data_IF_682846166460
#
_entry.id   IF_682846166460
#
_cell.length_a   1.000
_cell.length_b   1.000
_cell.length_c   1.000
_cell.angle_alpha   90.00
_cell.angle_beta   90.00
_cell.angle_gamma   90.00
#
_symmetry.space_group_name_H-M   'P 1'
#
loop_
_entity.id
_entity.type
_entity.pdbx_description
1 polymer ?
#
# COMPACT_ATOMS: atom_id res chain seq x y z
N UNK A 1 -57.89 -3.81 -22.12
CA UNK A 1 -57.25 -5.29 -22.29
C UNK A 1 -55.86 -4.38 -21.48
N UNK A 2 -56.13 -5.03 -20.23
CA UNK A 2 -55.21 -4.29 -18.78
C UNK A 2 -53.49 -5.35 -19.27
N UNK A 3 -52.84 -4.64 -19.69
CA UNK A 3 -50.86 -5.52 -19.57
C UNK A 3 -50.69 -5.43 -18.46
N UNK A 4 -51.31 -6.77 -18.06
CA UNK A 4 -50.56 -7.01 -16.77
C UNK A 4 -48.72 -7.11 -16.99
N UNK A 5 -48.75 -6.13 -16.36
CA UNK A 5 -46.76 -6.25 -16.20
C UNK A 5 -46.52 -7.21 -15.20
N UNK A 6 -45.95 -8.31 -15.86
CA UNK A 6 -45.48 -9.54 -15.39
C UNK A 6 -44.32 -8.82 -14.65
N UNK A 7 -44.32 -9.02 -13.24
CA UNK A 7 -42.83 -8.55 -12.50
C UNK A 7 -41.99 -9.44 -12.97
N UNK A 8 -41.52 -9.75 -14.09
CA UNK A 8 -39.94 -9.92 -13.94
C UNK A 8 -39.36 -10.29 -12.63
N UNK A 9 -38.95 -11.21 -12.01
CA UNK A 9 -38.00 -11.36 -11.08
C UNK A 9 -36.45 -10.29 -10.97
N UNK A 10 -35.83 -9.52 -10.40
CA UNK A 10 -34.78 -8.87 -10.97
C UNK A 10 -33.74 -9.83 -10.72
N UNK A 11 -33.25 -10.10 -12.33
CA UNK A 11 -31.97 -11.04 -12.70
C UNK A 11 -30.72 -10.58 -12.21
N UNK A 12 -30.54 -9.27 -12.04
CA UNK A 12 -29.18 -9.16 -11.77
C UNK A 12 -29.25 -8.49 -10.10
N UNK A 13 -28.03 -9.07 -9.58
CA UNK A 13 -28.38 -8.14 -8.37
C UNK A 13 -26.98 -7.39 -7.69
N UNK A 14 -27.08 -6.30 -7.66
CA UNK A 14 -25.92 -5.35 -7.34
C UNK A 14 -26.30 -5.06 -5.92
N UNK A 15 -24.86 -5.72 -4.85
CA UNK A 15 -24.39 -5.53 -4.01
C UNK A 15 -23.80 -3.88 -3.98
N UNK A 16 -23.38 -3.78 -2.73
CA UNK A 16 -22.82 -1.82 -2.73
C UNK A 16 -22.07 -1.96 -1.13
N UNK A 17 -20.95 -1.37 -0.94
CA UNK A 17 -20.69 -1.72 0.30
C UNK A 17 -20.90 -0.20 0.73
N UNK A 18 -21.59 0.05 2.03
CA UNK A 18 -21.63 1.42 2.32
C UNK A 18 -20.38 2.44 2.58
N UNK A 19 -19.37 1.41 2.27
CA UNK A 19 -18.10 2.22 2.63
C UNK A 19 -17.31 3.06 1.36
N UNK A 20 -17.62 2.73 0.41
CA UNK A 20 -17.64 3.16 -0.84
C UNK A 20 -17.95 4.55 -1.19
N UNK A 21 -17.12 5.41 -1.45
CA UNK A 21 -17.33 7.02 -1.25
C UNK A 21 -18.33 7.29 -2.38
N UNK A 22 -19.21 7.98 -2.24
CA UNK A 22 -20.54 8.74 -2.93
C UNK A 22 -21.13 7.39 -3.67
N UNK A 23 -21.18 5.92 -3.06
CA UNK A 23 -21.59 4.69 -3.55
C UNK A 23 -23.56 5.11 -3.85
N UNK A 24 -24.21 6.03 -3.44
CA UNK A 24 -25.63 6.66 -4.12
C UNK A 24 -25.16 7.20 -5.05
N UNK A 25 -24.12 7.88 -5.83
CA UNK A 25 -24.19 8.64 -6.97
C UNK A 25 -23.96 7.24 -8.11
N UNK A 26 -23.42 6.15 -7.59
CA UNK A 26 -23.14 5.31 -8.63
C UNK A 26 -24.58 4.12 -8.39
N UNK A 27 -25.65 4.18 -7.96
CA UNK A 27 -26.50 3.30 -7.70
C UNK A 27 -28.06 4.37 -7.75
N UNK A 28 -27.82 5.80 -7.94
CA UNK A 28 -29.12 6.31 -8.40
C UNK A 28 -29.27 6.12 -9.97
N UNK A 29 -28.71 5.47 -10.75
CA UNK A 29 -28.75 5.66 -12.07
C UNK A 29 -28.36 3.84 -12.28
N UNK A 30 -29.01 2.61 -11.97
CA UNK A 30 -29.26 1.55 -12.04
C UNK A 30 -29.25 0.95 -13.57
N UNK A 31 -29.52 -0.47 -14.26
CA UNK A 31 -30.28 -1.03 -15.09
C UNK A 31 -31.33 -1.17 -14.70
N UNK A 32 -32.61 -0.98 -15.39
CA UNK A 32 -34.06 -1.19 -14.96
C UNK A 32 -34.18 -3.12 -14.53
N UNK A 33 -33.57 -3.96 -14.73
CA UNK A 33 -33.68 -4.94 -13.81
C UNK A 33 -32.43 -5.58 -13.47
N UNK A 34 -32.08 -4.69 -12.69
CA UNK A 34 -31.17 -4.53 -11.28
C UNK A 34 -31.64 -4.50 -10.28
N UNK A 35 -31.52 -5.11 -9.07
CA UNK A 35 -32.13 -4.61 -7.61
C UNK A 35 -30.94 -4.75 -6.93
N UNK A 36 -30.92 -3.21 -6.34
CA UNK A 36 -29.63 -3.28 -5.21
C UNK A 36 -29.43 -3.00 -4.20
N UNK A 37 -28.55 -3.41 -3.30
CA UNK A 37 -28.25 -3.84 -1.94
C UNK A 37 -27.07 -3.69 -0.93
N UNK A 38 -27.58 -2.36 -0.47
CA UNK A 38 -26.69 -1.94 0.18
C UNK A 38 -25.83 -2.85 1.41
N UNK A 39 -24.85 -3.60 1.91
CA UNK A 39 -24.28 -3.59 2.50
C UNK A 39 -24.26 -2.71 3.94
N UNK A 40 -24.17 -3.29 5.02
CA UNK A 40 -24.20 -2.61 6.26
C UNK A 40 -22.32 -2.81 6.59
N UNK A 41 -21.48 -1.39 6.94
CA UNK A 41 -20.30 -1.84 7.33
C UNK A 41 -19.49 -2.44 8.18
N UNK A 42 -21.53 -2.14 9.35
CA UNK A 42 -20.64 -2.70 10.69
C UNK A 42 -20.81 -4.61 11.06
N UNK A 43 -21.67 -4.53 9.61
CA UNK A 43 -21.97 -6.35 9.60
C UNK A 43 -20.98 -7.21 8.46
N UNK A 44 -21.27 -8.54 9.20
CA UNK A 44 -20.73 -9.77 8.14
C UNK A 44 -21.02 -9.27 6.63
N UNK A 45 -20.61 -8.89 5.51
CA UNK A 45 -20.85 -8.77 4.45
C UNK A 45 -20.91 -9.85 3.43
N UNK A 46 -19.69 -10.91 3.32
CA UNK A 46 -20.81 -11.97 3.13
C UNK A 46 -22.06 -12.62 3.60
N UNK A 47 -22.11 -12.91 4.81
CA UNK A 47 -23.33 -13.36 5.29
C UNK A 47 -24.43 -12.29 4.74
N UNK A 48 -24.51 -11.16 4.65
CA UNK A 48 -25.65 -10.23 4.23
C UNK A 48 -25.73 -10.62 3.04
N UNK A 49 -24.67 -11.08 2.27
CA UNK A 49 -24.95 -11.29 0.42
C UNK A 49 -25.71 -12.61 0.86
N UNK A 50 -25.14 -13.44 1.69
CA UNK A 50 -25.89 -14.85 1.63
C UNK A 50 -27.06 -14.71 2.13
N UNK A 51 -27.72 -13.98 2.72
CA UNK A 51 -28.88 -13.61 3.01
C UNK A 51 -29.80 -13.20 2.26
N UNK A 52 -29.66 -12.02 1.79
CA UNK A 52 -29.92 -11.47 0.54
C UNK A 52 -30.34 -12.59 -0.44
N UNK A 53 -29.65 -13.48 -0.84
CA UNK A 53 -29.26 -14.30 -1.91
C UNK A 53 -30.50 -15.66 -1.41
N UNK A 54 -30.74 -16.34 0.03
CA UNK A 54 -31.45 -16.82 0.67
C UNK A 54 -33.46 -17.17 -0.50
N UNK A 55 -33.46 -18.40 -0.77
CA UNK A 55 -34.73 -18.77 -1.09
C UNK A 55 -34.54 -18.13 -2.80
N UNK A 56 -33.81 -17.38 -3.11
CA UNK A 56 -33.66 -16.41 -4.86
C UNK A 56 -32.95 -17.79 -5.79
N UNK A 57 -33.03 -17.85 -6.60
CA UNK A 57 -32.89 -18.47 -7.92
C UNK A 57 -33.34 -17.40 -9.06
N UNK A 58 -32.42 -18.65 -10.09
CA UNK A 58 -32.49 -18.33 -11.70
C UNK A 58 -31.96 -16.62 -11.96
N UNK A 59 -30.90 -16.08 -10.80
CA UNK A 59 -29.92 -15.40 -10.93
C UNK A 59 -29.36 -15.04 -11.97
N UNK A 60 -29.25 -13.90 -13.28
CA UNK A 60 -28.08 -14.21 -14.27
C UNK A 60 -27.24 -13.56 -13.58
N UNK A 61 -26.97 -12.32 -12.64
CA UNK A 61 -25.60 -11.95 -12.32
C UNK A 61 -25.52 -11.13 -10.96
N UNK A 62 -23.98 -11.52 -10.21
CA UNK A 62 -24.28 -11.09 -9.17
C UNK A 62 -23.20 -10.15 -9.50
N UNK A 63 -23.05 -8.63 -8.53
CA UNK A 63 -22.38 -7.78 -9.24
C UNK A 63 -21.93 -6.82 -7.49
N UNK A 64 -21.03 -6.98 -7.30
CA UNK A 64 -19.95 -6.23 -6.14
C UNK A 64 -19.63 -5.24 -6.07
N UNK A 65 -20.17 -4.21 -5.76
CA UNK A 65 -19.58 -2.81 -5.90
C UNK A 65 -18.66 -2.42 -4.54
N UNK A 66 -17.36 -2.92 -4.52
CA UNK A 66 -16.87 -2.33 -2.86
C UNK A 66 -15.14 -2.12 -3.33
N UNK A 67 -15.17 -1.70 -2.21
CA UNK A 67 -13.05 -1.59 -2.18
C UNK A 67 -12.92 -3.10 -2.47
N UNK A 68 -11.49 -2.80 -3.09
CA UNK A 68 -10.78 -4.13 -3.61
C UNK A 68 -9.37 -4.02 -3.61
N UNK A 69 -8.26 -4.74 -3.19
CA UNK A 69 -6.65 -4.70 -2.93
C UNK A 69 -6.67 -6.21 -3.77
N UNK A 70 -4.92 -6.53 -4.37
CA UNK A 70 -4.59 -7.85 -4.62
C UNK A 70 -5.17 -9.02 -4.21
N UNK A 71 -6.00 -9.45 -4.56
CA UNK A 71 -6.47 -10.72 -3.56
C UNK A 71 -7.46 -10.80 -2.59
N UNK A 72 -7.50 -9.19 -2.14
CA UNK A 72 -8.67 -9.13 -1.69
C UNK A 72 -10.29 -8.71 -2.10
N UNK A 73 -11.16 -8.35 -1.04
CA UNK A 73 -12.83 -7.53 -1.71
C UNK A 73 -13.16 -6.92 -0.39
N UNK A 74 -13.56 -6.03 -0.35
CA UNK A 74 -13.92 -5.60 1.06
C UNK A 74 -15.37 -5.61 1.23
N UNK A 75 -16.10 -6.02 2.25
CA UNK A 75 -17.34 -6.72 2.29
C UNK A 75 -17.99 -6.43 3.80
N UNK A 76 -18.66 -5.04 3.95
CA UNK A 76 -18.95 -4.84 5.27
C UNK A 76 -17.90 -4.66 6.23
N UNK A 77 -17.98 -5.66 7.22
CA UNK A 77 -17.36 -5.82 8.32
C UNK A 77 -16.05 -6.67 8.05
N UNK A 78 -15.99 -7.32 6.89
CA UNK A 78 -15.33 -8.23 6.71
C UNK A 78 -14.53 -8.01 5.34
N UNK A 79 -12.89 -8.51 5.07
CA UNK A 79 -12.12 -8.63 4.35
C UNK A 79 -12.15 -9.78 3.97
N UNK A 80 -12.82 -10.55 2.09
CA UNK A 80 -12.62 -12.00 1.60
C UNK A 80 -11.50 -11.73 1.31
N UNK A 81 -10.35 -12.62 1.76
CA UNK A 81 -9.04 -12.91 1.14
C UNK A 81 -8.79 -14.59 1.04
N UNK A 82 -7.49 -14.38 -0.17
CA UNK A 82 -6.83 -16.19 -0.30
C UNK A 82 -6.75 -16.85 1.12
N UNK A 83 -6.79 -15.78 2.22
CA UNK A 83 -6.15 -16.34 3.65
C UNK A 83 -7.46 -17.51 3.83
N UNK A 84 -8.46 -16.70 3.47
CA UNK A 84 -9.59 -17.05 4.65
C UNK A 84 -11.02 -17.19 3.75
N UNK A 85 -10.82 -17.17 2.48
CA UNK A 85 -11.92 -17.96 1.56
C UNK A 85 -12.49 -18.89 1.95
N UNK A 86 -11.65 -20.08 2.05
CA UNK A 86 -11.91 -21.17 2.20
C UNK A 86 -12.93 -21.29 3.82
N UNK A 87 -13.33 -20.89 4.56
CA UNK A 87 -13.69 -20.32 5.84
C UNK A 87 -15.20 -20.19 5.01
N UNK A 88 -15.51 -19.65 4.14
CA UNK A 88 -16.73 -19.05 3.67
C UNK A 88 -17.34 -19.77 2.66
N UNK A 89 -16.49 -21.26 2.44
CA UNK A 89 -17.02 -22.37 1.14
C UNK A 89 -18.45 -22.46 1.29
N UNK A 90 -19.14 -22.59 2.26
CA UNK A 90 -20.42 -22.74 2.27
C UNK A 90 -20.92 -21.41 1.71
N UNK A 91 -21.16 -20.58 2.60
CA UNK A 91 -22.03 -19.35 2.03
C UNK A 91 -21.77 -19.00 0.61
N UNK A 92 -19.95 -18.65 0.09
CA UNK A 92 -20.22 -18.75 -1.32
C UNK A 92 -20.28 -20.07 -2.39
N UNK A 93 -20.87 -20.68 -1.99
CA UNK A 93 -21.64 -22.40 -2.25
C UNK A 93 -22.66 -21.92 -2.75
N UNK A 94 -23.59 -20.89 -1.90
CA UNK A 94 -24.75 -20.99 -1.89
C UNK A 94 -24.77 -19.65 -2.63
N UNK A 95 -23.95 -18.76 -2.80
CA UNK A 95 -24.39 -17.58 -3.67
C UNK A 95 -24.49 -18.29 -5.13
N UNK A 96 -23.25 -19.24 -5.81
CA UNK A 96 -23.51 -19.98 -6.69
C UNK A 96 -24.55 -20.50 -6.80
N UNK A 97 -25.53 -21.02 -6.42
CA UNK A 97 -26.55 -21.94 -6.18
C UNK A 97 -27.77 -20.73 -6.22
N UNK A 98 -27.79 -20.25 -6.38
CA UNK A 98 -28.76 -18.91 -6.82
C UNK A 98 -28.75 -18.38 -8.12
N UNK A 99 -27.47 -18.83 -8.97
CA UNK A 99 -27.34 -18.41 -10.28
C UNK A 99 -28.24 -19.42 -11.21
N UNK A 100 -28.35 -19.08 -12.07
CA UNK A 100 -28.51 -19.72 -13.55
C UNK A 100 -27.11 -20.63 -13.78
N UNK A 101 -27.29 -21.49 -14.40
CA UNK A 101 -25.45 -22.46 -15.10
C UNK A 101 -25.00 -21.09 -15.97
N UNK A 102 -24.88 -20.27 -16.60
CA UNK A 102 -24.37 -19.49 -17.03
C UNK A 102 -24.35 -17.91 -16.16
N UNK A 103 -24.45 -18.48 -14.51
CA UNK A 103 -24.64 -16.65 -14.20
C UNK A 103 -23.35 -16.27 -13.90
N UNK A 104 -22.81 -15.25 -13.90
CA UNK A 104 -21.27 -14.59 -13.64
C UNK A 104 -21.92 -13.97 -12.20
N UNK A 105 -20.25 -13.63 -11.78
CA UNK A 105 -20.21 -12.67 -10.81
C UNK A 105 -19.04 -11.54 -11.07
N UNK A 106 -19.72 -10.02 -10.99
CA UNK A 106 -18.48 -9.48 -11.31
C UNK A 106 -18.24 -8.68 -10.03
N UNK A 107 -16.82 -8.31 -10.06
CA UNK A 107 -16.30 -7.82 -8.81
C UNK A 107 -16.11 -6.65 -9.26
N UNK A 108 -16.40 -5.36 -8.71
CA UNK A 108 -15.84 -3.68 -9.08
C UNK A 108 -15.15 -3.49 -8.11
N UNK A 109 -14.39 -3.87 -8.25
CA UNK A 109 -13.09 -3.33 -7.10
C UNK A 109 -12.02 -3.11 -7.53
N UNK A 110 -10.83 -1.84 -6.94
CA UNK A 110 -9.41 -1.98 -7.29
C UNK A 110 -8.90 -3.11 -7.48
N UNK A 111 -7.77 -3.39 -8.27
CA UNK A 111 -6.76 -4.37 -8.14
C UNK A 111 -6.89 -5.45 -7.84
N UNK A 112 -8.22 -5.77 -7.90
CA UNK A 112 -8.31 -7.21 -6.87
C UNK A 112 -7.60 -8.86 -7.61
N UNK A 113 -7.33 -8.20 -9.01
CA UNK A 113 -6.85 -9.50 -9.47
C UNK A 113 -4.95 -8.66 -10.15
N UNK A 114 -4.61 -7.93 -9.86
CA UNK A 114 -3.37 -7.12 -9.89
C UNK A 114 -2.36 -8.32 -10.39
N UNK A 115 -2.29 -8.79 -9.29
CA UNK A 115 -0.75 -9.92 -9.13
C UNK A 115 -1.39 -11.73 -9.45
N UNK A 116 -0.75 -12.59 -9.81
CA UNK A 116 -0.80 -13.89 -10.11
C UNK A 116 -1.69 -14.56 -8.71
N UNK A 117 -1.38 -13.67 -7.30
CA UNK A 117 -2.01 -13.88 -5.94
C UNK A 117 -3.19 -13.20 -6.07
N UNK A 118 -4.21 -12.72 -6.54
CA UNK A 118 -4.87 -11.68 -7.15
C UNK A 118 -5.66 -12.42 -7.56
N UNK A 119 -5.54 -12.94 -8.94
CA UNK A 119 -5.39 -14.25 -9.86
C UNK A 119 -6.12 -15.40 -9.41
N UNK A 120 -5.28 -16.27 -8.36
CA UNK A 120 -5.60 -17.01 -7.88
C UNK A 120 -6.92 -16.74 -6.86
N UNK A 121 -6.70 -15.71 -5.93
CA UNK A 121 -8.22 -15.56 -5.42
C UNK A 121 -9.52 -15.87 -5.88
N UNK A 122 -9.47 -15.22 -7.47
CA UNK A 122 -10.45 -14.80 -8.23
C UNK A 122 -10.69 -16.45 -8.99
N UNK A 123 -9.79 -16.89 -8.99
CA UNK A 123 -9.52 -18.39 -9.57
C UNK A 123 -10.55 -19.09 -8.58
N UNK A 124 -10.50 -18.95 -7.08
CA UNK A 124 -10.67 -19.90 -5.83
C UNK A 124 -12.33 -19.47 -5.85
N UNK A 125 -12.85 -17.86 -5.75
CA UNK A 125 -13.67 -17.68 -5.98
C UNK A 125 -14.61 -18.37 -6.75
N UNK A 126 -14.47 -18.13 -7.62
CA UNK A 126 -14.81 -19.37 -8.92
C UNK A 126 -15.29 -20.17 -8.41
N UNK A 127 -14.04 -21.20 -8.62
CA UNK A 127 -14.44 -22.77 -7.93
C UNK A 127 -14.93 -23.14 -6.93
N UNK A 128 -14.83 -22.29 -6.25
CA UNK A 128 -16.45 -22.71 -5.07
C UNK A 128 -17.07 -21.96 -5.36
N UNK A 129 -17.56 -21.09 -5.72
CA UNK A 129 -19.21 -20.83 -6.50
C UNK A 129 -19.96 -21.70 -7.41
N UNK A 130 -18.69 -21.86 -8.31
CA UNK A 130 -19.27 -22.73 -9.53
C UNK A 130 -19.52 -21.66 -10.67
N UNK A 131 -19.51 -20.51 -10.91
CA UNK A 131 -20.22 -19.34 -11.46
C UNK A 131 -18.40 -18.44 -12.08
N UNK A 132 -18.66 -17.95 -13.32
CA UNK A 132 -17.98 -17.37 -13.74
C UNK A 132 -17.31 -15.70 -13.22
N UNK A 133 -16.34 -15.89 -13.14
CA UNK A 133 -16.27 -14.38 -12.16
C UNK A 133 -15.18 -13.46 -13.33
N UNK A 134 -15.56 -11.94 -13.33
CA UNK A 134 -14.80 -11.24 -13.32
C UNK A 134 -14.07 -10.28 -12.25
N UNK A 135 -12.98 -9.44 -12.70
CA UNK A 135 -12.33 -8.80 -11.91
C UNK A 135 -11.53 -7.83 -12.64
N UNK A 136 -11.21 -6.10 -12.10
CA UNK A 136 -10.18 -5.80 -12.09
C UNK A 136 -8.29 -5.72 -12.04
N UNK A 137 -7.77 -5.66 -13.68
CA UNK A 137 -6.20 -5.79 -12.78
C UNK A 137 -5.57 -4.42 -12.31
N UNK A 138 -6.59 -3.43 -12.61
CA UNK A 138 -6.19 -2.21 -12.11
C UNK A 138 -6.93 -1.10 -11.32
N UNK A 139 -6.85 0.35 -11.60
CA UNK A 139 -8.03 1.07 -10.47
C UNK A 139 -9.30 1.25 -11.55
N UNK A 140 -10.18 0.92 -10.63
CA UNK A 140 -11.87 0.84 -11.14
C UNK A 140 -12.50 2.42 -10.20
N UNK A 141 -13.07 2.81 -11.46
CA UNK A 141 -13.64 4.13 -11.25
C UNK A 141 -13.19 5.17 -11.97
N UNK A 142 -12.78 6.36 -11.57
CA UNK A 142 -12.79 7.77 -12.52
C UNK A 142 -11.56 7.69 -13.30
N UNK A 143 -11.84 7.88 -14.78
CA UNK A 143 -10.69 8.17 -15.49
C UNK A 143 -9.87 9.16 -15.45
N UNK A 144 -10.11 10.04 -14.60
CA UNK A 144 -9.35 11.11 -14.49
C UNK A 144 -8.26 11.07 -12.75
N UNK A 145 -8.65 10.00 -12.14
CA UNK A 145 -7.80 9.30 -11.11
C UNK A 145 -6.99 8.00 -11.26
N UNK A 146 -6.87 7.61 -12.85
CA UNK A 146 -6.34 6.56 -13.59
C UNK A 146 -7.05 5.71 -13.59
N UNK A 147 -8.14 6.01 -12.76
CA UNK A 147 -9.07 4.15 -13.02
C UNK A 147 -10.11 4.07 -14.80
N UNK A 148 -10.61 3.13 -14.48
CA UNK A 148 -11.68 2.38 -15.48
C UNK A 148 -13.10 1.86 -14.94
N UNK A 149 -13.75 1.31 -16.13
CA UNK A 149 -14.57 0.26 -15.52
C UNK A 149 -14.56 -0.92 -15.97
N UNK A 150 -13.41 -1.38 -16.85
CA UNK A 150 -13.23 -2.39 -17.38
C UNK A 150 -12.73 -3.81 -16.39
N UNK A 151 -13.28 -4.83 -16.16
CA UNK A 151 -12.99 -5.74 -15.55
C UNK A 151 -12.12 -7.14 -16.61
N UNK A 152 -10.30 -6.65 -16.86
CA UNK A 152 -9.64 -7.48 -17.37
C UNK A 152 -9.13 -8.91 -17.18
N UNK A 153 -9.88 -9.41 -16.00
CA UNK A 153 -9.48 -10.79 -15.84
C UNK A 153 -10.98 -11.37 -15.44
N UNK A 154 -10.82 -12.47 -16.20
CA UNK A 154 -11.95 -13.38 -16.27
C UNK A 154 -11.68 -15.24 -15.87
N UNK A 155 -12.23 -15.64 -14.90
CA UNK A 155 -12.06 -16.96 -15.14
C UNK A 155 -12.20 -17.80 -16.33
N UNK A 156 -13.89 -17.34 -16.83
CA UNK A 156 -14.33 -17.89 -18.17
C UNK A 156 -15.05 -16.73 -18.77
N UNK A 157 -16.06 -17.05 -19.57
CA UNK A 157 -16.59 -16.29 -20.65
C UNK A 157 -18.09 -15.41 -19.90
N UNK A 158 -18.03 -14.63 -19.53
CA UNK A 158 -18.80 -13.08 -18.81
C UNK A 158 -19.82 -12.84 -19.83
N UNK A 159 -21.15 -12.97 -19.57
CA UNK A 159 -21.94 -12.95 -20.62
C UNK A 159 -22.81 -11.20 -19.94
N UNK A 160 -22.63 -11.44 -18.47
CA UNK A 160 -23.58 -10.29 -17.87
C UNK A 160 -22.68 -9.15 -18.42
N UNK A 161 -23.62 -7.77 -18.71
CA UNK A 161 -23.03 -6.54 -18.57
C UNK A 161 -22.59 -5.67 -17.12
N UNK A 162 -21.82 -4.82 -16.70
CA UNK A 162 -22.08 -3.77 -15.88
C UNK A 162 -23.40 -3.15 -15.65
N UNK A 163 -24.39 -3.92 -14.71
CA UNK A 163 -25.43 -3.14 -14.12
C UNK A 163 -25.65 -1.59 -14.10
N UNK A 164 -23.87 -0.71 -13.67
CA UNK A 164 -24.18 0.17 -13.47
C UNK A 164 -25.07 1.09 -15.20
N UNK A 165 -25.11 2.55 -15.42
CA UNK A 165 -25.45 3.03 -16.18
C UNK A 165 -24.01 3.92 -16.76
N UNK A 166 -23.85 4.16 -17.88
CA UNK A 166 -22.49 5.30 -18.30
C UNK A 166 -22.40 6.11 -17.59
N UNK A 167 -23.91 6.89 -17.53
CA UNK A 167 -23.69 8.02 -16.89
C UNK A 167 -23.32 8.22 -15.55
N UNK A 168 -23.80 7.27 -14.60
CA UNK A 168 -23.58 7.42 -13.40
C UNK A 168 -21.91 7.20 -12.81
N UNK A 169 -21.26 6.20 -13.69
CA UNK A 169 -19.88 5.77 -14.04
C UNK A 169 -18.90 6.78 -14.53
N UNK A 170 -19.60 7.52 -15.65
CA UNK A 170 -18.73 8.79 -16.08
C UNK A 170 -18.44 10.24 -14.70
N UNK A 171 -19.89 9.49 -14.40
CA UNK A 171 -19.94 11.31 -13.46
C UNK A 171 -19.17 10.40 -11.93
N UNK A 172 -18.83 9.41 -11.61
CA UNK A 172 -18.13 8.90 -10.53
C UNK A 172 -16.66 9.64 -10.05
N UNK A 173 -16.67 10.43 -9.13
CA UNK A 173 -15.50 11.32 -8.70
C UNK A 173 -14.57 10.56 -8.16
N UNK A 174 -14.20 9.15 -7.61
CA UNK A 174 -13.23 8.39 -6.89
C UNK A 174 -12.96 7.22 -7.73
N UNK A 175 -11.94 6.20 -7.31
CA UNK A 175 -11.71 4.83 -7.17
C UNK A 175 -12.13 4.12 -6.40
N UNK A 176 -12.23 3.10 -6.61
CA UNK A 176 -12.87 1.92 -5.27
C UNK A 176 -11.65 1.05 -4.68
N UNK A 177 -10.38 2.54 -4.72
CA UNK A 177 -9.14 1.88 -3.83
C UNK A 177 -9.28 1.91 -2.24
N UNK A 178 -9.10 0.91 -0.87
CA UNK A 178 -8.99 0.86 -0.01
C UNK A 178 -8.14 0.81 0.36
N UNK A 179 -6.84 1.46 1.46
CA UNK A 179 -5.94 0.98 1.94
C UNK A 179 -6.06 0.71 3.33
N UNK A 180 -7.24 -0.07 3.62
CA UNK A 180 -6.77 -0.92 4.82
C UNK A 180 -5.81 -1.94 4.96
N UNK A 181 -4.99 -1.78 5.98
CA UNK A 181 -3.45 -2.95 6.39
C UNK A 181 -3.48 -3.41 7.13
N UNK A 182 -2.99 -4.37 7.48
CA UNK A 182 -2.76 -5.39 8.36
C UNK A 182 -1.69 -6.40 8.49
N UNK A 183 -0.67 -6.18 7.51
CA UNK A 183 0.07 -6.96 7.66
C UNK A 183 1.06 -5.54 6.47
N UNK A 184 2.46 -6.36 6.63
CA UNK A 184 3.72 -5.55 5.83
C UNK A 184 3.41 -5.72 3.93
N UNK A 185 2.86 -6.67 3.53
CA UNK A 185 2.57 -6.90 2.46
C UNK A 185 1.43 -5.64 2.18
N UNK A 186 0.25 -5.78 2.71
CA UNK A 186 -0.75 -4.90 2.46
C UNK A 186 -0.31 -3.29 2.45
N UNK A 187 0.23 -3.09 3.63
CA UNK A 187 1.05 -1.78 3.87
C UNK A 187 2.05 -1.34 2.22
N UNK A 188 2.84 -2.28 1.58
CA UNK A 188 3.53 -2.01 0.73
C UNK A 188 2.86 -1.84 -0.53
N UNK A 189 1.71 -2.87 -0.86
CA UNK A 189 0.84 -2.76 -2.06
C UNK A 189 -0.24 -1.36 -2.12
N UNK A 190 -0.30 -0.99 -0.60
CA UNK A 190 -1.07 0.78 -0.44
C UNK A 190 -0.34 1.69 -0.77
N UNK A 191 0.85 1.52 -0.50
CA UNK A 191 2.31 2.30 -0.96
C UNK A 191 2.63 2.64 -2.27
N UNK A 192 2.46 1.16 -3.06
CA UNK A 192 2.35 0.83 -4.68
C UNK A 192 1.42 1.58 -4.97
N UNK A 193 0.09 1.72 -4.75
CA UNK A 193 -1.05 2.27 -5.35
C UNK A 193 -0.95 3.74 -4.74
N UNK A 194 -0.84 4.22 -3.41
CA UNK A 194 -0.77 5.72 -3.26
C UNK A 194 0.53 6.53 -4.43
N UNK A 195 0.84 6.01 -4.90
CA UNK A 195 2.07 6.74 -5.50
C UNK A 195 2.12 7.86 -6.13
N UNK A 196 0.81 7.37 -7.14
CA UNK A 196 0.82 8.22 -8.53
C UNK A 196 -0.44 7.99 -9.21
N UNK A 197 -1.53 7.84 -8.29
CA UNK A 197 -3.16 7.50 -8.97
C UNK A 197 -3.60 9.51 -8.76
N UNK A 198 -3.01 10.63 -8.27
CA UNK A 198 -3.46 11.60 -8.33
C UNK A 198 -4.88 11.99 -7.52
N UNK A 199 -4.79 11.20 -6.50
CA UNK A 199 -5.75 11.33 -5.18
C UNK A 199 -5.31 11.49 -3.84
N UNK A 200 -5.88 12.46 -3.01
CA UNK A 200 -5.35 12.57 -1.59
C UNK A 200 -5.58 10.96 -0.72
N UNK A 201 -4.61 10.14 -0.58
CA UNK A 201 -4.80 8.70 -0.17
C UNK A 201 -4.92 8.62 1.61
N UNK A 202 -5.81 7.94 2.06
CA UNK A 202 -5.78 7.15 3.20
C UNK A 202 -5.48 5.67 3.26
N UNK A 203 -4.37 5.47 4.21
CA UNK A 203 -4.04 4.17 4.51
C UNK A 203 -4.80 3.96 6.05
N UNK A 204 -5.19 3.26 6.43
CA UNK A 204 -5.78 2.87 7.99
C UNK A 204 -5.20 1.40 8.36
N UNK A 205 -4.49 1.08 9.42
CA UNK A 205 -3.95 0.03 10.20
C UNK A 205 -5.18 -0.44 11.02
N UNK A 206 -5.38 -1.69 10.24
CA UNK A 206 -6.66 -2.54 10.93
C UNK A 206 -5.76 -3.90 11.77
N UNK A 207 -4.55 -3.89 12.13
CA UNK A 207 -3.72 -4.46 12.75
C UNK A 207 -2.39 -4.17 12.79
N UNK A 208 -1.83 -4.57 14.03
CA UNK A 208 0.23 -4.36 13.94
C UNK A 208 1.02 -4.65 13.03
N UNK A 209 1.86 -4.00 12.52
CA UNK A 209 2.37 -4.55 11.70
C UNK A 209 4.06 -4.79 11.77
N UNK A 210 4.18 -6.15 11.51
CA UNK A 210 5.87 -6.85 12.01
C UNK A 210 6.33 -7.84 11.12
N UNK A 211 7.66 -8.03 10.86
CA UNK A 211 8.15 -9.29 10.49
C UNK A 211 8.69 -8.87 9.09
N UNK A 212 8.68 -7.63 8.92
CA UNK A 212 9.59 -7.17 7.96
C UNK A 212 11.25 -6.60 8.19
N UNK A 213 11.53 -7.08 7.03
CA UNK A 213 13.12 -6.83 6.60
C UNK A 213 13.76 -5.59 5.93
N UNK A 214 12.96 -5.12 5.21
CA UNK A 214 13.12 -3.60 4.14
C UNK A 214 12.33 -2.69 5.14
N UNK A 215 12.96 -1.56 4.83
CA UNK A 215 11.78 -0.30 4.77
C UNK A 215 10.71 -0.26 3.80
N UNK A 216 10.07 0.95 4.33
CA UNK A 216 8.42 0.78 3.71
C UNK A 216 9.14 2.37 2.70
N UNK A 217 9.52 2.33 1.99
CA UNK A 217 9.70 3.52 0.63
C UNK A 217 8.54 4.18 0.49
N UNK A 218 8.25 5.20 0.89
CA UNK A 218 6.97 6.05 0.44
C UNK A 218 7.80 7.38 -0.50
N UNK A 219 7.19 7.50 -2.03
CA UNK A 219 7.82 8.36 -2.77
C UNK A 219 6.44 8.52 -3.60
N UNK A 220 6.14 9.21 -3.46
CA UNK A 220 4.74 10.19 -3.91
C UNK A 220 5.21 10.72 -5.49
N UNK A 221 4.68 10.64 -6.81
CA UNK A 221 4.85 11.00 -7.66
C UNK A 221 3.76 12.26 -8.06
N UNK A 222 2.85 12.34 -7.47
CA UNK A 222 1.86 13.03 -7.46
C UNK A 222 2.17 14.17 -6.60
N UNK A 223 0.88 15.14 -6.40
CA UNK A 223 1.18 16.30 -5.62
C UNK A 223 0.22 16.04 -4.14
N UNK A 224 -0.86 14.94 -4.35
CA UNK A 224 -1.76 14.90 -3.25
C UNK A 224 -1.45 14.10 -1.78
N UNK A 225 -1.55 14.60 -1.21
CA UNK A 225 -1.27 13.88 0.86
C UNK A 225 -1.63 12.67 0.79
N UNK A 226 -0.53 11.96 1.15
CA UNK A 226 -0.60 10.26 1.81
C UNK A 226 -0.98 10.45 3.51
N UNK A 227 -2.21 10.28 3.63
CA UNK A 227 -2.30 9.37 5.84
C UNK A 227 -2.13 8.58 5.70
N UNK A 228 -1.23 7.91 6.86
CA UNK A 228 -1.33 6.69 7.07
C UNK A 228 -1.93 7.03 8.69
N UNK A 229 -2.75 6.52 9.18
CA UNK A 229 -4.30 6.48 10.70
C UNK A 229 -3.57 4.57 10.82
N UNK A 230 -2.96 5.09 11.96
CA UNK A 230 -2.57 4.16 12.92
C UNK A 230 -3.62 3.06 13.80
N UNK A 231 -4.54 3.68 13.87
CA UNK A 231 -5.47 3.59 15.04
C UNK A 231 -5.30 2.81 16.17
N UNK A 232 -4.03 3.38 16.87
CA UNK A 232 -3.73 2.85 18.23
C UNK A 232 -2.80 1.74 17.99
N UNK A 233 -2.16 1.09 16.84
CA UNK A 233 -1.49 -0.32 16.36
C UNK A 233 0.05 0.65 16.35
N UNK A 234 1.00 -0.75 16.41
CA UNK A 234 2.13 -0.43 16.36
C UNK A 234 2.42 -0.78 15.00
N UNK A 235 3.58 -0.43 14.25
CA UNK A 235 4.74 -1.26 13.37
C UNK A 235 6.33 -0.94 13.72
N UNK A 236 6.31 -2.06 14.25
CA UNK A 236 7.53 -2.85 14.83
C UNK A 236 8.47 -3.86 13.88
N UNK A 237 9.76 -2.72 13.45
CA UNK A 237 10.59 -3.33 12.61
C UNK A 237 12.03 -4.30 13.02
N UNK A 238 11.30 -5.00 14.67
CA UNK A 238 11.85 -6.20 15.15
C UNK A 238 13.67 -5.45 15.58
N UNK A 239 14.38 -4.34 15.15
CA UNK A 239 15.35 -4.43 14.91
C UNK A 239 16.24 -4.70 13.82
N UNK A 240 15.24 -5.60 12.96
CA UNK A 240 15.94 -5.48 11.70
C UNK A 240 16.07 -4.57 10.37
N UNK A 241 15.53 -3.52 10.35
CA UNK A 241 15.45 -2.56 9.45
C UNK A 241 15.10 -0.77 9.91
N UNK A 242 14.92 0.20 9.44
CA UNK A 242 14.36 1.45 9.26
C UNK A 242 12.97 1.01 9.55
N UNK A 243 11.94 1.79 9.72
CA UNK A 243 10.07 1.49 9.53
C UNK A 243 10.18 2.15 7.84
N UNK A 244 9.90 3.32 8.21
CA UNK A 244 9.67 4.39 7.13
C UNK A 244 11.11 5.36 6.34
N UNK A 245 11.14 5.22 5.29
CA UNK A 245 12.12 6.36 4.62
C UNK A 245 11.03 7.17 3.06
N UNK A 246 11.06 8.16 3.85
CA UNK A 246 10.21 9.25 3.00
C UNK A 246 11.90 9.88 1.73
N UNK A 247 10.97 9.52 0.39
CA UNK A 247 11.74 10.30 -0.86
C UNK A 247 11.09 10.96 -1.43
N UNK A 248 9.77 11.38 -1.76
CA UNK A 248 9.09 12.67 -1.91
C UNK A 248 7.24 12.26 -1.05
N UNK A 249 6.78 13.62 -1.55
CA UNK A 249 5.52 13.61 -1.13
C UNK A 249 4.87 14.51 0.42
N UNK A 250 4.34 14.69 0.28
CA UNK A 250 3.33 15.12 1.48
C UNK A 250 2.63 14.37 2.22
N UNK A 251 2.89 13.92 3.07
CA UNK A 251 2.83 12.58 4.46
C UNK A 251 2.20 13.07 5.69
N UNK A 252 1.04 12.91 6.09
CA UNK A 252 0.83 12.50 7.15
C UNK A 252 0.94 11.19 8.19
N UNK A 253 1.45 11.24 9.19
CA UNK A 253 1.12 9.96 10.45
C UNK A 253 0.47 10.26 11.42
N UNK A 254 -0.78 9.55 12.03
CA UNK A 254 -1.37 9.70 12.91
C UNK A 254 -1.94 7.95 13.37
N UNK A 255 -2.04 8.09 14.88
CA UNK A 255 -2.22 7.38 16.09
C UNK A 255 -1.79 6.32 15.81
N UNK A 256 -0.35 6.40 15.43
CA UNK A 256 0.55 5.20 15.09
C UNK A 256 1.89 4.96 16.10
N UNK A 257 2.08 3.97 16.56
CA UNK A 257 3.52 3.56 17.27
C UNK A 257 4.47 2.74 16.39
N UNK A 258 5.58 3.58 16.41
CA UNK A 258 6.89 3.18 15.81
C UNK A 258 7.73 2.99 16.37
N UNK A 259 8.29 1.35 16.77
CA UNK A 259 8.98 0.67 16.76
C UNK A 259 10.28 0.15 16.45
N UNK A 260 11.18 -0.01 17.71
CA UNK A 260 12.37 -1.19 16.78
C UNK A 260 13.01 -0.72 15.56
N UNK A 261 13.12 0.60 15.04
CA UNK A 261 13.12 0.66 13.90
C UNK A 261 14.75 0.80 13.99
N UNK A 262 15.53 0.67 13.17
CA UNK A 262 16.92 0.16 13.40
C UNK A 262 17.86 0.81 12.00
N UNK A 263 18.55 1.63 12.00
CA UNK A 263 19.29 2.28 10.96
C UNK A 263 20.89 1.76 11.22
N UNK A 264 21.73 1.29 10.73
CA UNK A 264 22.97 1.40 10.41
C UNK A 264 23.80 1.56 9.58
N UNK A 265 24.83 2.61 9.76
CA UNK A 265 25.98 2.92 9.10
C UNK A 265 27.13 2.10 8.65
N UNK A 266 26.90 1.43 7.61
CA UNK A 266 28.59 0.61 7.09
C UNK A 266 29.55 1.31 7.90
N UNK A 267 30.21 0.05 7.87
CA UNK A 267 31.67 -0.37 9.19
C UNK A 267 32.38 0.15 7.38
N UNK A 268 33.44 1.26 7.77
CA UNK A 268 34.65 0.98 6.93
C UNK A 268 35.54 0.72 6.69
N UNK A 269 36.11 0.61 5.80
CA UNK A 269 37.30 -0.69 5.46
C UNK A 269 38.80 0.29 5.56
N UNK A 270 39.82 -0.74 5.82
CA UNK A 270 41.31 -0.38 5.89
C UNK A 270 41.30 1.21 5.78
N UNK A 271 41.40 1.75 7.08
CA UNK A 271 41.29 3.19 7.71
C UNK A 271 40.46 4.12 7.24
N UNK A 272 38.86 3.77 6.47
CA UNK A 272 37.74 4.33 6.20
C UNK A 272 37.25 4.90 7.59
N UNK A 273 36.86 6.26 7.02
CA UNK A 273 35.80 6.34 8.60
C UNK A 273 34.52 5.39 8.26
N UNK A 274 33.13 5.13 9.40
CA UNK A 274 32.20 4.52 9.04
C UNK A 274 31.03 5.21 8.66
N UNK A 275 30.19 4.61 8.26
CA UNK A 275 29.14 5.60 7.45
C UNK A 275 28.20 6.08 8.54
N UNK A 276 27.11 7.14 7.87
CA UNK A 276 26.22 7.24 8.42
C UNK A 276 25.12 6.42 8.74
N UNK A 277 24.48 6.23 9.92
CA UNK A 277 23.22 5.42 10.48
C UNK A 277 22.35 6.81 10.77
N UNK A 278 21.03 7.14 9.81
CA UNK A 278 20.51 8.01 10.24
C UNK A 278 18.57 7.48 10.29
N UNK A 279 17.89 8.13 10.78
CA UNK A 279 16.53 8.12 10.62
C UNK A 279 16.19 6.45 11.41
N UNK A 280 16.31 5.90 12.52
CA UNK A 280 15.20 4.80 12.83
C UNK A 280 14.39 4.38 12.67
N UNK A 281 13.45 5.18 12.69
CA UNK A 281 11.90 5.33 12.46
C UNK A 281 11.37 5.65 10.98
N UNK A 282 12.16 6.69 10.85
CA UNK A 282 11.43 7.59 10.21
C UNK A 282 12.91 8.50 9.42
N UNK A 283 13.24 8.43 8.11
CA UNK A 283 14.04 8.93 7.27
C UNK A 283 13.98 9.58 5.98
N UNK A 284 14.32 11.25 6.43
CA UNK A 284 13.59 12.07 5.70
C UNK A 284 14.87 12.46 4.53
N UNK A 285 14.73 11.85 3.17
CA UNK A 285 15.32 11.89 1.77
C UNK A 285 14.90 13.35 1.11
N UNK A 286 13.73 13.55 0.94
CA UNK A 286 12.81 14.64 0.58
C UNK A 286 11.36 14.24 1.51
N UNK A 287 10.59 15.29 0.71
CA UNK A 287 9.41 15.55 1.20
C UNK A 287 8.73 16.43 2.60
N UNK A 288 7.44 16.23 2.35
CA UNK A 288 7.07 16.91 3.93
C UNK A 288 6.52 15.49 4.54
N UNK A 289 6.86 16.11 6.13
CA UNK A 289 5.85 14.60 7.21
C UNK A 289 5.34 15.74 8.17
N UNK A 290 3.94 15.54 8.75
CA UNK A 290 3.68 15.68 9.58
C UNK A 290 3.28 14.92 10.50
N UNK A 291 3.31 14.45 11.60
CA UNK A 291 3.21 13.57 12.33
C UNK A 291 2.34 13.74 13.99
N UNK A 292 1.13 13.08 14.06
CA UNK A 292 0.39 13.78 15.13
C UNK A 292 0.17 12.47 16.13
N UNK A 293 0.00 12.60 17.15
CA UNK A 293 -0.11 11.39 18.41
C UNK A 293 0.66 10.34 17.98
N UNK A 294 1.88 10.25 17.43
CA UNK A 294 2.76 9.35 16.98
C UNK A 294 3.53 9.05 17.92
N UNK A 295 3.59 8.01 18.51
CA UNK A 295 4.42 7.50 19.62
C UNK A 295 6.02 6.54 18.61
N UNK A 296 7.54 7.24 19.28
CA UNK A 296 8.57 6.52 19.00
C UNK A 296 9.09 6.01 19.84
N UNK A 297 9.33 4.31 19.85
CA UNK A 297 9.95 3.69 20.82
C UNK A 297 11.14 2.88 20.43
N UNK A 298 11.93 2.70 21.09
CA UNK A 298 12.74 2.00 21.02
C UNK A 298 13.52 1.84 19.40
N UNK A 299 13.78 3.57 18.72
CA UNK A 299 14.19 3.50 17.35
C UNK A 299 15.87 3.93 17.70
N UNK A 300 16.44 3.37 16.51
CA UNK A 300 17.84 3.77 16.74
C UNK A 300 18.62 4.21 15.67
N UNK A 301 19.50 4.99 15.69
CA UNK A 301 20.25 5.39 14.26
C UNK A 301 21.79 5.14 14.69
N UNK A 302 22.40 4.36 14.04
CA UNK A 302 23.69 4.04 14.65
C UNK A 302 24.78 4.02 14.04
N UNK A 303 25.80 4.95 13.53
CA UNK A 303 27.20 5.00 12.86
C UNK A 303 27.82 3.68 12.58
N UNK A 304 28.31 3.72 11.27
CA UNK A 304 29.06 2.57 10.97
C UNK A 304 30.93 2.83 11.95
N UNK A 305 31.32 1.59 12.19
CA UNK A 305 32.86 1.62 12.88
C UNK A 305 33.78 2.45 12.16
N UNK A 306 35.20 2.43 12.53
CA UNK A 306 35.83 2.81 11.74
C UNK A 306 36.85 1.69 12.77
N UNK A 307 37.58 0.87 11.77
CA UNK A 307 38.52 -0.28 12.70
C UNK A 307 39.86 0.14 12.47
N UNK A 308 39.99 0.94 12.85
CA UNK A 308 41.57 1.70 13.14
C UNK A 308 41.38 3.35 13.48
N UNK A 309 40.42 3.49 14.06
CA UNK A 309 40.48 5.01 14.98
C UNK A 309 40.74 5.97 14.78
N UNK A 310 41.81 5.87 13.24
CA UNK A 310 41.86 7.05 13.00
C UNK A 310 41.82 7.44 11.04
N UNK A 311 40.49 6.71 11.40
CA UNK A 311 40.07 6.51 10.00
C UNK A 311 39.80 8.24 8.67
N UNK A 312 39.85 7.99 7.73
CA UNK A 312 39.68 9.19 7.41
C UNK A 312 38.45 9.06 6.75
N UNK A 313 37.57 10.65 6.41
CA UNK A 313 36.12 10.90 6.12
C UNK A 313 35.39 9.27 5.72
N UNK A 314 34.45 8.38 6.08
CA UNK A 314 33.83 7.91 5.63
C UNK A 314 32.50 8.86 5.14
N UNK A 315 32.14 7.88 4.25
CA UNK A 315 30.61 8.37 3.34
C UNK A 315 29.55 8.08 4.04
N UNK A 316 28.39 8.46 4.04
CA UNK A 316 26.75 8.37 4.75
C UNK A 316 26.27 6.86 3.91
N UNK A 317 25.53 6.17 4.49
CA UNK A 317 25.20 5.46 3.64
C UNK A 317 23.63 4.75 4.70
N UNK A 318 22.40 4.55 4.00
CA UNK A 318 21.76 4.03 4.54
C UNK A 318 21.57 2.08 4.95
N UNK A 319 22.04 1.99 5.58
CA UNK A 319 22.45 0.34 5.81
C UNK A 319 23.39 -0.65 5.14
N UNK A 320 24.06 0.84 4.42
CA UNK A 320 25.49 0.05 3.72
C UNK A 320 26.86 0.30 4.40
N UNK A 321 27.65 -0.13 4.07
CA UNK A 321 29.38 0.02 4.20
C UNK A 321 29.21 1.64 4.49
N UNK A 322 29.61 2.37 5.06
CA UNK A 322 29.79 3.93 5.04
C UNK A 322 31.16 3.97 4.05
N UNK A 323 31.72 5.16 3.84
CA UNK A 323 32.89 5.61 3.88
C UNK A 323 32.35 6.26 2.06
N UNK A 324 33.23 7.23 1.62
CA UNK A 324 33.42 7.32 0.37
C UNK A 324 35.05 8.12 0.39
N UNK A 325 35.28 8.19 -0.69
CA UNK A 325 36.08 9.30 -1.20
C UNK A 325 36.22 10.15 -0.84
N UNK A 326 36.41 11.11 0.08
CA UNK A 326 35.81 12.30 0.28
C UNK A 326 34.46 12.82 1.06
N UNK A 327 34.24 11.80 1.40
CA UNK A 327 32.89 12.17 2.33
C UNK A 327 31.93 12.65 1.75
N UNK A 328 31.45 13.26 0.50
CA UNK A 328 30.28 13.31 0.36
C UNK A 328 28.84 12.64 0.16
N UNK A 329 28.12 13.47 0.95
CA UNK A 329 27.09 12.64 1.40
C UNK A 329 25.92 12.29 0.41
N UNK A 330 25.60 13.06 -0.89
CA UNK A 330 24.83 12.21 -1.74
C UNK A 330 25.75 11.30 -2.47
N UNK A 331 26.97 10.93 -2.77
CA UNK A 331 27.70 9.74 -2.79
C UNK A 331 27.42 8.65 -2.34
N UNK A 332 26.95 8.98 -0.73
CA UNK A 332 26.93 7.64 -0.04
C UNK A 332 25.55 7.31 0.21
N UNK A 333 24.21 8.26 0.15
CA UNK A 333 22.95 7.62 0.06
C UNK A 333 22.48 7.65 -0.80
N UNK A 334 21.69 6.12 -0.56
CA UNK A 334 20.97 5.40 -1.16
C UNK A 334 22.49 4.16 -1.79
N UNK A 335 23.25 4.31 -1.57
CA UNK A 335 24.34 3.37 -2.14
C UNK A 335 24.84 2.16 -1.10
N UNK A 336 24.33 1.19 -0.50
CA UNK A 336 24.36 0.33 0.22
C UNK A 336 25.92 0.00 -0.52
N UNK A 337 26.45 -0.50 0.18
CA UNK A 337 27.92 -0.68 -0.21
C UNK A 337 29.16 -0.97 0.49
N UNK A 338 30.13 -1.18 -0.07
CA UNK A 338 31.35 -1.40 0.41
C UNK A 338 31.82 0.16 1.05
N UNK A 339 31.90 0.66 2.24
CA UNK A 339 32.59 1.78 2.98
C UNK A 339 33.67 2.16 1.70
N UNK A 340 33.69 3.63 1.12
CA UNK A 340 34.84 4.38 0.44
C UNK A 340 35.60 4.05 1.36
N UNK A 341 37.05 4.33 0.76
CA UNK A 341 38.42 4.92 1.02
C UNK A 341 37.98 6.05 2.10
N UNK A 342 38.57 6.14 2.98
CA UNK A 342 38.69 7.42 3.39
C UNK A 342 39.05 9.00 2.71
N UNK A 343 38.24 9.98 2.75
CA UNK A 343 38.86 10.74 1.65
C UNK A 343 40.62 10.87 1.70
N UNK A 344 41.45 11.88 0.41
CA UNK A 344 42.32 11.87 0.99
C UNK A 344 42.70 12.78 1.62
N UNK A 345 44.19 12.70 1.49
CA UNK A 345 44.79 13.65 3.07
C UNK A 345 44.68 14.85 2.93
N UNK A 346 44.00 15.16 2.28
CA UNK A 346 43.07 16.33 2.27
C UNK A 346 42.03 16.60 2.94
N UNK A 347 41.46 15.89 2.98
CA UNK A 347 40.05 15.98 3.30
C UNK A 347 39.28 15.02 3.80
N UNK A 348 39.24 14.83 3.98
CA UNK A 348 38.14 14.47 3.85
C UNK A 348 37.79 14.14 4.21
N UNK A 349 37.44 13.82 3.82
CA UNK A 349 37.53 13.67 4.77
C UNK A 349 38.31 14.14 4.77
N UNK A 350 39.07 14.93 4.42
CA UNK A 350 40.14 15.98 5.14
C UNK A 350 40.28 16.27 4.84
N UNK A 351 40.76 17.23 4.96
CA UNK A 351 41.26 17.89 4.64
C UNK A 351 41.67 18.50 4.11
N UNK A 352 41.99 18.83 4.01
CA UNK A 352 42.95 19.12 3.72
C UNK A 352 43.20 18.91 3.72
N UNK A 353 43.51 19.97 3.53
CA UNK A 353 44.39 19.91 3.93
C UNK A 353 44.93 20.19 3.77
N UNK A 354 45.58 20.62 3.56
CA UNK A 354 46.63 20.35 2.86
C UNK A 354 46.62 22.23 2.74
N UNK A 355 46.33 22.68 2.54
CA UNK A 355 46.16 23.39 2.70
C UNK A 355 45.39 23.66 3.89
N UNK A 356 46.04 24.00 4.64
CA UNK A 356 45.61 23.87 5.48
C UNK A 356 44.53 23.91 5.71
N UNK A 357 44.08 23.91 5.76
CA UNK A 357 42.77 24.27 5.36
C UNK A 357 41.94 22.91 5.25
N UNK A 358 41.81 22.13 5.08
CA UNK A 358 41.16 21.69 4.89
C UNK A 358 40.87 20.93 5.78
N UNK A 359 40.12 20.71 6.32
CA UNK A 359 39.83 20.24 7.23
C UNK A 359 39.20 19.10 7.04
N UNK A 360 39.47 18.28 7.22
CA UNK A 360 39.18 17.28 7.50
C UNK A 360 38.50 16.91 6.25
N UNK A 361 38.54 16.47 5.63
CA UNK A 361 37.48 15.89 4.63
C UNK A 361 36.60 16.99 4.79
N UNK A 362 36.77 17.77 5.08
CA UNK A 362 36.26 18.69 4.64
C UNK A 362 35.18 18.52 4.50
N UNK A 363 34.88 18.40 4.83
CA UNK A 363 33.66 18.44 5.05
C UNK A 363 32.64 19.35 5.26
N UNK A 364 32.61 19.57 4.42
CA UNK A 364 32.11 20.47 5.09
C UNK A 364 31.14 20.02 5.85
N UNK A 365 30.12 20.47 6.49
CA UNK A 365 29.42 19.82 7.29
C UNK A 365 29.97 18.07 7.49
N UNK A 366 30.15 18.03 7.93
CA UNK A 366 30.59 17.30 8.68
C UNK A 366 31.27 16.22 7.99
N UNK A 367 31.30 15.88 7.22
CA UNK A 367 31.94 15.17 6.51
C UNK A 367 33.62 15.51 7.18
N UNK A 368 33.75 16.03 7.80
CA UNK A 368 35.02 16.22 7.34
C UNK A 368 35.66 15.13 8.15
N UNK A 369 36.07 14.31 7.85
CA UNK A 369 36.47 13.78 7.97
C UNK A 369 35.96 12.86 8.70
N UNK A 370 35.61 12.52 8.79
CA UNK A 370 35.51 11.37 9.38
C UNK A 370 34.57 10.96 10.00
N UNK A 371 33.48 10.77 9.35
CA UNK A 371 32.82 10.00 10.16
C UNK A 371 31.84 10.75 10.86
N UNK A 372 32.72 11.64 11.05
CA UNK A 372 31.30 12.60 11.95
C UNK A 372 29.93 12.99 10.81
N UNK A 373 29.11 12.30 11.05
CA UNK A 373 27.97 12.23 10.43
C UNK A 373 27.45 14.05 11.18
N UNK A 374 26.50 13.89 10.32
CA UNK A 374 25.02 14.76 11.12
C UNK A 374 23.99 14.27 11.35
N UNK A 375 24.06 14.42 12.40
CA UNK A 375 22.74 13.49 13.21
C UNK A 375 21.43 14.30 13.06
N UNK A 376 20.59 13.98 11.99
CA UNK A 376 19.31 14.85 12.38
C UNK A 376 18.41 13.71 12.78
N UNK A 377 18.05 14.48 14.19
CA UNK A 377 17.07 13.96 14.95
C UNK A 377 16.07 14.44 14.96
N UNK A 378 14.88 14.04 14.48
CA UNK A 378 13.57 14.43 14.59
C UNK A 378 12.83 13.40 15.37
#
# INVERSE_FOLDING_TARGET
MSEQFINMPNKTLVFVDSQVENYQSLIEETAPNAEVIVLDSSEDGIEQITQALAGRAEIESIQIISHGNDGQLNLGATALTSENINSYSQQLSQWGNSLTENGDILLLGCNIAASDSGKNFVQQLSQITGADVASSEDLTGNANLGGDWVLEYATGLIDAPIALQIGAMEAYENVLADFTVSTAADLTNALNQARNNFQADEITLTGSINGFTNSFAIDLQDSEPLTIIGNGNTIDAGNNTQIFRIVNGTIVLSDVTLQNGRAIGGDGITGGGGGLGAGGALYLDGGNVTVENVTFNNNQAIGGNSPNGAGRGGGSGNGGNGGGSGGQLNGAFGTPGVGGQGGDTNGGGDRVDAQPKQLGGNGAFGTGGGGGGLVRTF
#
